data_IF_642602122063
#
_entry.id   IF_642602122063
#
_cell.length_a   1.000
_cell.length_b   1.000
_cell.length_c   1.000
_cell.angle_alpha   90.00
_cell.angle_beta   90.00
_cell.angle_gamma   90.00
#
_symmetry.space_group_name_H-M   'P 1'
#
loop_
_entity.id
_entity.type
_entity.pdbx_description
1 polymer ?
#
# COMPACT_ATOMS: atom_id res chain seq x y z
N UNK A 1 9.21 6.48 -1.97
CA UNK A 1 9.28 7.48 -0.67
C UNK A 1 10.32 8.20 -0.83
N UNK A 2 11.58 8.59 -1.54
CA UNK A 2 12.34 9.37 -1.99
C UNK A 2 11.82 10.45 -2.73
N UNK A 3 11.12 10.36 -3.88
CA UNK A 3 10.89 11.06 -5.03
C UNK A 3 9.46 12.31 -3.77
N UNK A 4 9.47 12.35 -3.36
CA UNK A 4 8.43 13.30 -2.12
C UNK A 4 8.90 13.76 -1.41
N UNK A 5 9.02 15.03 -1.05
CA UNK A 5 9.21 15.59 0.73
C UNK A 5 8.13 14.89 1.66
N UNK A 6 8.20 15.42 2.49
CA UNK A 6 7.74 14.93 3.78
C UNK A 6 6.03 15.29 3.66
N UNK A 7 5.87 16.69 2.98
CA UNK A 7 4.86 17.58 3.05
C UNK A 7 3.50 16.42 1.45
N UNK A 8 4.39 16.66 0.63
CA UNK A 8 3.79 16.05 -0.42
C UNK A 8 3.60 14.64 -0.95
N UNK A 9 4.36 13.92 0.15
CA UNK A 9 4.17 12.52 0.56
C UNK A 9 2.66 12.81 1.54
N UNK A 10 2.61 13.39 2.84
CA UNK A 10 1.61 13.36 3.38
C UNK A 10 0.42 13.57 2.78
N UNK A 11 0.29 14.65 1.49
CA UNK A 11 -1.07 14.91 1.10
C UNK A 11 -1.26 14.04 0.04
N UNK A 12 -0.31 13.49 -0.56
CA UNK A 12 -1.05 12.07 -1.83
C UNK A 12 -1.36 11.35 -0.99
N UNK A 13 -0.81 10.51 0.15
CA UNK A 13 -0.87 9.23 1.16
C UNK A 13 -1.77 9.25 1.84
N UNK A 14 -1.81 10.74 2.82
CA UNK A 14 -2.60 10.78 4.32
C UNK A 14 -2.22 9.82 5.42
N UNK A 15 -0.82 9.82 5.19
CA UNK A 15 0.65 9.01 5.77
C UNK A 15 2.04 10.12 5.85
N UNK A 16 2.06 9.91 6.87
CA UNK A 16 3.61 10.12 7.14
C UNK A 16 5.06 8.88 6.69
N UNK A 17 5.85 9.26 5.86
CA UNK A 17 7.36 7.91 5.79
C UNK A 17 7.45 7.60 6.96
N UNK A 18 7.43 8.42 8.33
CA UNK A 18 7.45 7.11 9.18
C UNK A 18 6.74 6.45 9.89
N UNK A 19 5.42 7.21 9.48
CA UNK A 19 4.09 5.99 10.15
C UNK A 19 4.19 5.11 8.77
N UNK A 20 4.58 4.72 7.92
CA UNK A 20 4.40 4.04 6.66
C UNK A 20 5.55 2.67 6.80
N UNK A 21 6.76 3.08 7.34
CA UNK A 21 7.64 2.49 7.80
C UNK A 21 7.11 1.80 9.16
N UNK A 22 6.43 2.06 9.93
CA UNK A 22 5.72 1.77 11.63
C UNK A 22 4.92 0.43 10.61
N UNK A 23 4.03 0.95 10.00
CA UNK A 23 3.27 -0.16 9.61
C UNK A 23 3.56 -1.34 8.98
N UNK A 24 4.79 -1.15 8.23
CA UNK A 24 5.37 -1.71 7.52
C UNK A 24 6.02 -2.80 7.68
N UNK A 25 6.81 -2.41 9.08
CA UNK A 25 7.76 -3.51 9.97
C UNK A 25 6.41 -3.93 10.55
N UNK A 26 5.44 -3.95 11.23
CA UNK A 26 4.36 -4.63 11.57
C UNK A 26 3.32 -5.95 11.12
N UNK A 27 3.48 -5.22 9.89
CA UNK A 27 2.57 -6.28 8.78
C UNK A 27 3.70 -7.70 8.09
N UNK A 28 4.79 -7.26 8.42
CA UNK A 28 5.66 -8.04 8.82
C UNK A 28 5.93 -9.31 7.20
N UNK A 29 5.41 -8.55 6.19
CA UNK A 29 5.22 -9.07 5.20
C UNK A 29 6.07 -9.64 3.95
N UNK A 30 5.50 -11.10 4.06
CA UNK A 30 6.62 -12.17 3.21
C UNK A 30 7.10 -11.09 1.78
N UNK A 31 8.43 -11.76 1.42
CA UNK A 31 8.72 -11.41 0.19
C UNK A 31 7.98 -12.33 -0.58
N UNK A 32 7.21 -11.74 -1.30
CA UNK A 32 6.28 -12.62 -2.81
C UNK A 32 6.86 -13.86 -3.07
N UNK A 33 6.75 -15.29 -2.72
CA UNK A 33 7.58 -16.44 -3.15
C UNK A 33 6.53 -16.79 -4.34
N UNK A 34 5.78 -16.03 -4.97
CA UNK A 34 5.07 -16.26 -5.63
C UNK A 34 5.70 -16.23 -7.32
N UNK A 35 5.77 -16.94 -8.17
CA UNK A 35 6.89 -16.38 -9.31
C UNK A 35 5.43 -16.00 -10.58
N UNK A 36 4.42 -15.73 -9.95
CA UNK A 36 3.24 -15.71 -11.41
C UNK A 36 3.07 -13.82 -10.92
N UNK A 37 3.33 -13.16 -12.20
CA UNK A 37 3.49 -11.88 -12.64
C UNK A 37 4.21 -11.14 -12.01
N UNK A 38 4.51 -9.73 -12.80
CA UNK A 38 5.73 -8.83 -11.99
C UNK A 38 5.62 -8.80 -10.82
N UNK A 39 6.12 -9.26 -9.53
CA UNK A 39 6.11 -9.28 -8.14
C UNK A 39 6.59 -7.65 -7.64
N UNK A 40 5.64 -6.92 -7.94
CA UNK A 40 5.98 -5.59 -6.82
C UNK A 40 6.29 -5.94 -5.54
N UNK A 41 7.45 -5.17 -5.60
CA UNK A 41 7.72 -4.84 -3.99
C UNK A 41 6.64 -5.06 -2.84
N UNK A 42 6.72 -5.64 -1.57
CA UNK A 42 5.75 -5.17 -0.52
C UNK A 42 5.28 -3.99 -0.44
N UNK A 43 6.58 -3.13 -0.03
CA UNK A 43 6.52 -1.49 0.03
C UNK A 43 5.16 -1.32 -1.21
N UNK A 44 5.64 -1.23 -2.04
CA UNK A 44 4.68 -0.92 -3.02
C UNK A 44 3.35 -1.03 -2.90
N UNK A 45 3.13 -2.43 -2.72
CA UNK A 45 1.83 -2.88 -2.64
C UNK A 45 1.24 -2.43 -1.25
N UNK A 46 2.04 -1.55 -0.31
CA UNK A 46 1.67 -1.43 0.85
C UNK A 46 1.07 0.48 0.43
N UNK A 47 2.29 1.07 -0.64
CA UNK A 47 1.74 2.05 -0.83
C UNK A 47 0.42 2.61 -2.12
N UNK A 48 0.55 1.66 -2.65
CA UNK A 48 -0.95 1.86 -3.81
C UNK A 48 -1.80 1.52 -2.86
N UNK A 49 -2.09 0.34 -1.72
CA UNK A 49 -3.14 0.52 -0.92
C UNK A 49 -3.18 1.74 0.29
N UNK A 50 -2.15 2.39 0.77
CA UNK A 50 -2.56 3.56 1.50
C UNK A 50 -2.87 4.84 0.55
N UNK A 51 -2.97 4.98 -0.61
CA UNK A 51 -2.32 5.94 -1.60
C UNK A 51 -4.49 5.83 -1.60
N UNK A 52 -5.01 4.52 -2.16
CA UNK A 52 -6.58 4.35 -2.28
C UNK A 52 -7.36 4.91 -1.09
N UNK A 53 -6.95 4.37 -0.08
CA UNK A 53 -8.01 4.31 1.31
C UNK A 53 -6.97 6.02 1.98
N UNK A 54 -6.45 6.76 1.36
CA UNK A 54 -5.78 8.20 1.96
C UNK A 54 -6.71 9.15 0.53
N UNK A 55 -6.85 8.97 -0.04
CA UNK A 55 -7.23 9.65 -1.24
C UNK A 55 -9.13 9.40 -1.91
N UNK A 56 -9.20 8.18 -1.18
CA UNK A 56 -10.67 7.42 -1.30
C UNK A 56 -11.05 7.62 -2.94
N UNK A 57 -9.90 7.13 -3.71
CA UNK A 57 -9.98 7.95 -5.51
C UNK A 57 -10.64 6.18 -6.19
N UNK A 58 -11.35 6.13 -6.93
CA UNK A 58 -11.36 5.16 -8.37
C UNK A 58 -10.30 4.16 -8.33
N UNK A 59 -10.16 3.18 -8.33
CA UNK A 59 -9.22 2.08 -8.51
C UNK A 59 -8.07 2.35 -9.80
N UNK A 60 -9.16 2.72 -10.87
CA UNK A 60 -8.63 3.19 -12.05
C UNK A 60 -7.53 4.20 -11.70
N UNK A 61 -7.95 5.41 -11.56
CA UNK A 61 -7.45 6.38 -11.14
C UNK A 61 -5.98 6.19 -10.33
N UNK A 62 -6.08 5.70 -9.22
CA UNK A 62 -4.86 5.10 -8.45
C UNK A 62 -3.96 3.98 -9.56
N UNK A 63 -4.15 3.10 -10.51
CA UNK A 63 -3.35 2.30 -11.52
C UNK A 63 -3.17 3.18 -12.59
N UNK A 64 -3.67 4.19 -13.05
CA UNK A 64 -3.06 5.34 -13.84
C UNK A 64 -1.58 5.85 -13.41
N UNK A 65 -2.25 6.24 -11.74
CA UNK A 65 -0.91 6.96 -11.22
C UNK A 65 0.17 6.53 -10.52
N UNK A 66 0.18 5.50 -10.86
CA UNK A 66 1.14 4.09 -10.58
C UNK A 66 1.33 3.61 -11.53
N UNK A 67 1.22 3.94 -12.70
CA UNK A 67 1.28 3.09 -14.13
C UNK A 67 0.81 1.17 -13.79
N UNK A 68 -0.23 1.03 -13.24
CA UNK A 68 -0.36 -0.81 -13.34
C UNK A 68 -2.26 -0.72 -13.30
N UNK A 69 -2.64 -1.73 -14.39
CA UNK A 69 -3.91 -1.78 -13.88
C UNK A 69 -5.06 -1.80 -12.81
N UNK A 70 -5.94 -1.40 -13.31
CA UNK A 70 -7.18 -1.31 -11.81
C UNK A 70 -7.06 -2.83 -11.47
N UNK A 71 -7.34 -4.11 -12.26
CA UNK A 71 -7.15 -5.05 -11.49
C UNK A 71 -5.94 -5.57 -10.55
N UNK A 72 -4.75 -5.03 -10.73
CA UNK A 72 -3.63 -5.15 -9.87
C UNK A 72 -3.77 -3.94 -8.29
N UNK A 73 -4.54 -2.89 -8.83
CA UNK A 73 -4.72 -2.03 -7.21
C UNK A 73 -5.82 -3.18 -6.71
N UNK A 74 -6.66 -3.53 -7.23
CA UNK A 74 -7.96 -4.12 -6.43
C UNK A 74 -6.98 -5.31 -5.59
N UNK A 75 -6.27 -6.22 -6.13
CA UNK A 75 -5.54 -7.44 -5.71
C UNK A 75 -4.61 -7.02 -4.74
N UNK A 76 -4.19 -5.65 -5.12
CA UNK A 76 -2.84 -4.79 -3.16
C UNK A 76 -3.89 -4.67 -2.29
N UNK A 77 -4.78 -3.50 -2.78
CA UNK A 77 -5.88 -3.41 -1.93
C UNK A 77 -6.76 -4.89 -0.87
N UNK A 78 -6.98 -5.68 -1.74
CA UNK A 78 -7.50 -6.71 -0.87
C UNK A 78 -5.99 -7.78 0.17
N UNK A 79 -5.15 -8.16 -0.40
CA UNK A 79 -4.19 -8.74 -0.31
C UNK A 79 -3.57 -7.65 1.27
N UNK A 80 -3.05 -6.19 1.15
CA UNK A 80 -2.87 -5.45 2.43
C UNK A 80 -4.05 -5.44 3.39
N UNK A 81 -5.33 -5.42 3.35
CA UNK A 81 -6.30 -5.37 4.11
C UNK A 81 -6.47 -6.52 4.80
N UNK A 82 -6.17 -7.72 4.15
CA UNK A 82 -6.03 -9.09 4.63
C UNK A 82 -5.32 -9.31 5.90
N UNK A 83 -3.98 -8.52 5.47
CA UNK A 83 -2.95 -8.79 6.67
C UNK A 83 -3.38 -7.78 7.60
N UNK A 84 -3.45 -6.23 7.34
CA UNK A 84 -4.15 -5.50 8.42
C UNK A 84 -5.26 -5.98 9.37
N UNK A 85 -6.51 -6.68 8.89
CA UNK A 85 -7.06 -7.11 9.68
C UNK A 85 -6.53 -8.48 10.21
N UNK A 86 -5.95 -9.35 9.76
CA UNK A 86 -4.98 -10.60 10.92
C UNK A 86 -4.05 -10.11 11.50
N UNK A 87 -3.29 -8.76 11.43
CA UNK A 87 -2.05 -8.49 12.14
C UNK A 87 -2.31 -7.26 13.10
N UNK A 88 -2.82 -6.15 12.19
CA UNK A 88 -3.14 -4.90 12.99
C UNK A 88 -4.25 -4.99 13.94
N UNK A 89 -5.38 -5.55 13.48
CA UNK A 89 -6.66 -5.33 14.16
C UNK A 89 -6.84 -5.87 15.45
N UNK A 90 -6.33 -7.04 15.40
CA UNK A 90 -6.32 -8.05 16.98
C UNK A 90 -5.63 -6.88 18.23
N UNK A 91 -4.39 -5.97 17.38
CA UNK A 91 -3.59 -5.20 18.60
C UNK A 91 -3.77 -3.74 18.97
N UNK A 92 -4.93 -3.31 17.69
CA UNK A 92 -5.26 -2.24 18.20
C UNK A 92 -7.01 -1.62 18.22
N UNK A 93 -7.73 -2.88 18.22
CA UNK A 93 -9.27 -2.71 18.70
C UNK A 93 -10.02 -4.12 18.93
#
# INVERSE_FOLDING_TARGET
MEFYDEEDFSFRFRFTKASVIAIMSELQLKKNTDRRGTPLPPLLKVLITLRFYGTGAMQTVVGDLVRVSQQYVSRCVWEITQVICLRLFPKYV
#
